data_IF_653899332419
#
_entry.id   IF_653899332419
#
_cell.length_a   1.000
_cell.length_b   1.000
_cell.length_c   1.000
_cell.angle_alpha   90.00
_cell.angle_beta   90.00
_cell.angle_gamma   90.00
#
_symmetry.space_group_name_H-M   'P 1'
#
loop_
_entity.id
_entity.type
_entity.pdbx_description
1 polymer ?
#
# COMPACT_ATOMS: atom_id res chain seq x y z
N UNK A 1 22.59 -0.73 -7.37
CA UNK A 1 21.52 -0.97 -6.66
C UNK A 1 20.39 -1.04 -7.26
N UNK A 2 19.34 -1.58 -6.78
CA UNK A 2 17.93 -1.91 -7.11
C UNK A 2 16.88 -2.02 -6.21
N UNK A 3 16.30 -1.00 -6.28
CA UNK A 3 14.63 -1.01 -5.43
C UNK A 3 13.58 -1.46 -6.37
N UNK A 4 12.70 -2.13 -5.68
CA UNK A 4 11.82 -2.40 -5.68
C UNK A 4 10.02 -1.88 -4.76
N UNK A 5 8.98 -1.92 -5.71
CA UNK A 5 8.18 -1.31 -5.27
C UNK A 5 6.72 -2.52 -5.52
N UNK A 6 5.87 -2.83 -5.07
CA UNK A 6 4.80 -3.51 -5.00
C UNK A 6 3.28 -2.44 -4.85
N UNK A 7 2.41 -2.17 -5.69
CA UNK A 7 1.81 -1.89 -5.86
C UNK A 7 0.31 -3.17 -5.61
N UNK A 8 -0.18 -3.08 -4.75
CA UNK A 8 -1.22 -4.12 -3.92
C UNK A 8 -2.72 -4.19 -4.56
N UNK A 9 -3.20 -5.08 -4.91
CA UNK A 9 -4.74 -4.53 -5.39
C UNK A 9 -5.60 -6.04 -4.89
N UNK A 10 -6.43 -6.34 -4.91
CA UNK A 10 -7.63 -7.80 -4.55
C UNK A 10 -7.13 -8.96 -5.15
N UNK A 11 -7.12 -8.93 -6.45
CA UNK A 11 -6.89 -9.86 -7.19
C UNK A 11 -4.87 -10.37 -8.08
N UNK A 12 -4.44 -9.44 -7.88
CA UNK A 12 -3.22 -8.92 -8.53
C UNK A 12 -2.23 -7.93 -8.09
N UNK A 13 -1.03 -7.66 -8.15
CA UNK A 13 -0.57 -7.09 -7.84
C UNK A 13 1.02 -6.34 -8.75
N UNK A 14 1.18 -5.45 -9.08
CA UNK A 14 2.03 -4.84 -10.24
C UNK A 14 3.58 -4.77 -9.46
N UNK A 15 4.44 -5.31 -9.97
CA UNK A 15 5.73 -5.24 -9.91
C UNK A 15 6.49 -4.44 -10.33
N UNK A 16 7.23 -3.62 -9.63
CA UNK A 16 8.45 -2.72 -10.34
C UNK A 16 9.81 -3.12 -9.76
N UNK A 17 10.85 -2.85 -10.93
CA UNK A 17 12.41 -3.27 -9.95
C UNK A 17 12.80 -1.87 -11.01
N UNK A 18 13.40 -0.68 -10.08
CA UNK A 18 14.11 0.27 -10.80
C UNK A 18 15.62 -0.18 -10.40
N UNK A 19 16.65 0.79 -11.04
CA UNK A 19 17.92 0.65 -10.74
C UNK A 19 18.45 2.15 -9.62
N UNK A 20 19.10 2.09 -9.42
CA UNK A 20 19.95 3.85 -9.05
C UNK A 20 19.99 5.07 -9.73
N UNK A 21 19.67 4.57 -11.02
CA UNK A 21 19.94 5.42 -12.31
C UNK A 21 17.85 5.96 -12.28
N UNK A 22 17.20 5.40 -11.58
CA UNK A 22 15.77 5.41 -12.05
C UNK A 22 15.18 5.03 -13.44
N UNK A 23 15.99 3.81 -13.77
CA UNK A 23 15.67 2.85 -15.09
C UNK A 23 15.08 2.15 -14.81
N UNK A 24 13.91 1.82 -15.21
CA UNK A 24 12.95 0.77 -14.96
C UNK A 24 13.54 -0.55 -15.74
N UNK A 25 13.87 -1.60 -15.28
CA UNK A 25 13.86 -2.69 -15.43
C UNK A 25 13.16 -4.31 -15.45
N UNK A 26 12.33 -3.92 -14.53
CA UNK A 26 10.69 -4.94 -14.10
C UNK A 26 9.77 -3.69 -13.96
N UNK A 27 9.05 -4.05 -15.07
CA UNK A 27 7.37 -3.99 -14.35
C UNK A 27 6.80 -4.31 -15.05
N UNK A 28 5.47 -5.63 -14.14
CA UNK A 28 4.70 -6.60 -15.04
C UNK A 28 3.80 -6.38 -13.40
N UNK A 29 2.14 -6.75 -14.25
CA UNK A 29 0.83 -7.02 -13.05
C UNK A 29 1.36 -8.62 -13.27
N UNK A 30 1.00 -9.31 -11.70
CA UNK A 30 0.98 -10.78 -11.89
C UNK A 30 -0.13 -11.01 -10.58
N UNK A 31 -0.33 -12.24 -10.70
CA UNK A 31 -1.66 -12.82 -10.31
C UNK A 31 -1.32 -12.49 -8.30
N UNK A 32 -2.09 -12.62 -7.71
CA UNK A 32 -1.46 -12.73 -5.91
C UNK A 32 -1.35 -14.01 -5.68
N UNK A 33 -0.17 -14.51 -6.37
CA UNK A 33 0.44 -15.26 -5.96
C UNK A 33 1.97 -15.65 -5.52
N UNK A 34 2.45 -15.48 -4.03
CA UNK A 34 3.45 -15.68 -3.86
C UNK A 34 4.85 -15.76 -4.66
N UNK A 35 4.33 -17.04 -4.93
CA UNK A 35 5.72 -17.74 -5.75
C UNK A 35 5.70 -16.71 -6.83
N UNK A 36 4.98 -16.79 -7.93
CA UNK A 36 5.20 -15.63 -8.63
C UNK A 36 5.54 -14.62 -8.79
N UNK A 37 5.50 -13.77 -7.19
CA UNK A 37 6.19 -12.24 -6.97
C UNK A 37 7.36 -12.76 -6.52
N UNK A 38 8.10 -13.72 -5.80
CA UNK A 38 9.12 -13.90 -5.61
C UNK A 38 10.23 -14.72 -6.64
N UNK A 39 9.93 -15.10 -7.29
CA UNK A 39 10.42 -15.20 -8.66
C UNK A 39 10.92 -13.85 -9.56
N UNK A 40 9.81 -13.21 -9.22
CA UNK A 40 10.03 -12.42 -10.45
C UNK A 40 11.28 -11.40 -9.32
N UNK A 41 10.89 -11.09 -8.09
CA UNK A 41 12.08 -10.34 -7.35
C UNK A 41 13.61 -11.59 -7.66
N UNK A 42 13.67 -12.44 -7.26
CA UNK A 42 14.80 -13.03 -7.10
C UNK A 42 15.50 -13.03 -8.29
N UNK A 43 15.25 -12.91 -9.72
CA UNK A 43 15.60 -12.43 -10.89
C UNK A 43 16.28 -11.20 -11.11
N UNK A 44 15.72 -10.61 -10.13
CA UNK A 44 16.77 -9.12 -10.22
C UNK A 44 17.54 -8.91 -8.30
N UNK A 45 17.61 -10.10 -7.90
CA UNK A 45 18.19 -10.30 -6.17
C UNK A 45 19.48 -9.60 -6.20
N UNK A 46 20.41 -9.50 -7.11
CA UNK A 46 21.54 -8.57 -7.06
C UNK A 46 21.67 -7.14 -6.84
N UNK A 47 22.29 -6.93 -6.11
CA UNK A 47 22.37 -5.44 -5.09
C UNK A 47 21.27 -4.92 -4.80
N UNK A 48 20.02 -5.97 -4.65
CA UNK A 48 18.77 -5.42 -4.29
C UNK A 48 18.89 -4.27 -2.74
N UNK A 49 18.37 -3.25 -2.31
CA UNK A 49 18.40 -2.64 -1.12
C UNK A 49 16.78 -3.17 0.00
N UNK A 50 15.99 -2.83 -0.87
CA UNK A 50 14.57 -3.56 -0.57
C UNK A 50 13.12 -4.03 -1.22
N UNK A 51 12.35 -4.42 -0.86
CA UNK A 51 11.28 -4.41 -1.47
C UNK A 51 10.52 -3.42 -0.58
N UNK A 52 9.79 -2.42 -1.13
CA UNK A 52 8.25 -1.57 -1.08
C UNK A 52 6.88 -2.37 -1.40
N UNK A 53 6.56 -2.44 -0.20
CA UNK A 53 4.81 -2.82 -0.46
C UNK A 53 3.78 -2.02 0.11
N UNK A 54 2.77 -1.64 -1.12
CA UNK A 54 1.39 -0.58 -0.49
C UNK A 54 0.83 -1.05 0.51
N UNK A 55 0.44 -0.60 1.53
CA UNK A 55 -0.33 -0.61 2.66
C UNK A 55 -1.72 -1.15 2.45
N UNK A 56 -2.03 -1.41 1.18
CA UNK A 56 -3.47 -1.76 0.84
C UNK A 56 -3.75 -3.27 1.23
N UNK A 57 -5.03 -3.08 0.96
CA UNK A 57 -5.91 -4.74 1.29
C UNK A 57 -4.95 -5.45 2.08
N UNK A 58 -5.19 -6.85 2.05
CA UNK A 58 -4.45 -7.80 2.60
C UNK A 58 -3.04 -8.25 2.64
N UNK A 59 -2.29 -6.87 2.45
CA UNK A 59 -0.74 -6.72 2.56
C UNK A 59 0.32 -8.01 3.41
N UNK A 60 -0.38 -8.13 4.52
CA UNK A 60 0.01 -9.52 5.44
C UNK A 60 0.33 -9.87 5.04
N UNK A 61 -0.40 -11.02 3.94
CA UNK A 61 -0.27 -12.11 3.70
C UNK A 61 1.34 -12.08 3.31
N UNK A 62 1.23 -11.06 1.95
CA UNK A 62 2.26 -10.65 0.96
C UNK A 62 3.64 -10.09 2.08
N UNK A 63 3.50 -9.62 2.78
CA UNK A 63 4.71 -8.93 3.44
C UNK A 63 5.75 -10.09 4.36
N UNK A 64 4.54 -10.93 4.75
CA UNK A 64 5.54 -12.06 5.83
C UNK A 64 5.72 -12.90 4.71
N UNK A 65 5.35 -13.56 3.44
CA UNK A 65 5.94 -14.52 2.81
C UNK A 65 6.68 -13.60 2.12
N UNK A 66 7.31 -12.44 2.15
CA UNK A 66 8.69 -11.61 1.19
C UNK A 66 9.57 -11.73 2.75
N UNK A 67 9.70 -11.29 3.84
CA UNK A 67 9.52 -11.88 4.77
C UNK A 67 10.62 -13.17 4.89
N UNK A 68 9.79 -14.02 4.47
CA UNK A 68 10.15 -15.11 5.31
C UNK A 68 11.19 -15.86 3.88
N UNK A 69 10.78 -15.37 2.88
CA UNK A 69 11.71 -15.58 1.29
C UNK A 69 13.10 -14.61 1.82
N UNK A 70 13.25 -14.01 2.49
CA UNK A 70 14.40 -13.14 3.33
C UNK A 70 14.78 -11.78 2.48
N UNK A 71 13.43 -11.18 1.87
CA UNK A 71 13.89 -9.95 1.49
C UNK A 71 13.83 -8.84 2.80
N UNK A 72 14.53 -7.82 2.78
CA UNK A 72 14.12 -6.88 3.55
C UNK A 72 12.64 -5.92 2.71
N UNK A 73 11.93 -5.94 3.65
CA UNK A 73 10.09 -5.54 3.10
C UNK A 73 9.80 -4.33 4.00
N UNK A 74 9.58 -3.53 3.47
CA UNK A 74 9.54 -1.68 4.00
C UNK A 74 7.72 -1.74 3.30
N UNK A 75 7.13 -1.01 4.24
CA UNK A 75 5.66 -0.97 4.05
C UNK A 75 5.07 0.16 3.90
N UNK A 76 4.61 0.76 2.58
CA UNK A 76 4.39 2.27 2.22
C UNK A 76 2.81 2.83 3.00
N UNK A 77 3.23 3.70 3.85
CA UNK A 77 2.28 4.83 4.45
C UNK A 77 1.72 5.58 3.03
N UNK A 78 0.30 4.67 1.97
CA UNK A 78 -0.01 5.60 1.03
C UNK A 78 -0.73 6.75 1.67
N UNK A 79 -1.38 6.98 3.13
CA UNK A 79 -2.30 8.31 3.46
C UNK A 79 -1.08 9.55 3.48
N UNK A 80 0.52 9.03 3.78
CA UNK A 80 0.91 10.28 3.75
C UNK A 80 1.88 10.64 2.52
N UNK A 81 2.01 9.59 1.79
CA UNK A 81 2.66 9.61 0.34
C UNK A 81 1.64 10.47 -0.70
N UNK A 82 2.17 11.77 -0.84
CA UNK A 82 1.45 12.89 -1.54
C UNK A 82 1.63 12.31 -3.07
N UNK A 83 1.15 11.46 -3.81
CA UNK A 83 1.08 11.34 -5.20
C UNK A 83 1.32 12.46 -5.52
N UNK A 84 1.67 13.07 -6.74
CA UNK A 84 1.94 14.76 -7.28
C UNK A 84 0.22 15.01 -7.74
N UNK A 85 -0.71 16.02 -6.73
CA UNK A 85 -2.00 16.57 -7.23
C UNK A 85 -1.37 16.88 -8.84
N UNK A 86 -2.58 16.03 -9.76
CA UNK A 86 -2.37 16.36 -10.96
C UNK A 86 -2.27 15.68 -12.10
N UNK A 87 -1.71 14.62 -11.90
CA UNK A 87 -1.85 13.75 -13.31
C UNK A 87 -2.82 12.86 -13.35
N UNK A 88 -3.58 13.51 -14.61
CA UNK A 88 -4.64 12.83 -15.16
C UNK A 88 -4.19 11.32 -16.15
N UNK A 89 -3.44 10.70 -15.67
CA UNK A 89 -3.07 9.36 -16.15
C UNK A 89 -2.56 8.53 -14.85
N UNK A 90 -3.04 8.03 -13.78
CA UNK A 90 -2.58 7.70 -12.85
C UNK A 90 -2.95 5.78 -13.33
N UNK A 91 -1.91 5.06 -13.24
CA UNK A 91 -2.05 3.68 -13.34
C UNK A 91 -1.35 2.56 -12.69
N UNK A 92 -1.48 1.81 -12.51
CA UNK A 92 -0.81 0.87 -11.50
C UNK A 92 0.52 0.70 -11.59
N UNK A 93 1.09 0.25 -12.91
CA UNK A 93 2.53 0.24 -13.27
C UNK A 93 3.27 1.43 -13.02
N UNK A 94 2.54 2.64 -12.97
CA UNK A 94 3.29 3.70 -12.70
C UNK A 94 3.51 4.34 -11.19
N UNK A 95 2.37 3.41 -10.44
CA UNK A 95 2.33 3.34 -9.44
C UNK A 95 3.23 2.98 -8.21
N UNK A 96 3.63 1.30 -8.60
CA UNK A 96 4.57 0.51 -8.15
C UNK A 96 5.64 1.32 -8.74
N UNK A 97 6.53 1.62 -9.89
CA UNK A 97 7.72 2.41 -10.14
C UNK A 97 7.61 3.75 -9.08
N UNK A 98 6.47 4.36 -8.62
CA UNK A 98 6.44 5.59 -7.81
C UNK A 98 7.30 5.04 -6.61
N UNK A 99 6.50 4.08 -5.96
CA UNK A 99 6.93 3.51 -5.22
C UNK A 99 8.55 2.74 -4.63
N UNK A 100 9.25 2.76 -6.00
CA UNK A 100 10.57 2.47 -5.79
C UNK A 100 11.05 3.19 -6.16
N UNK A 101 10.98 4.57 -6.71
CA UNK A 101 11.53 5.80 -7.08
C UNK A 101 11.85 6.31 -5.72
N UNK A 102 10.36 6.65 -4.52
CA UNK A 102 10.85 7.34 -3.64
C UNK A 102 11.30 6.52 -2.59
N UNK A 103 11.79 5.37 -2.61
CA UNK A 103 12.44 4.36 -1.61
C UNK A 103 13.96 4.23 -2.56
N UNK A 104 13.92 4.65 -3.31
CA UNK A 104 15.57 4.78 -3.80
C UNK A 104 16.00 6.50 -3.44
N UNK A 105 15.21 7.42 -2.88
CA UNK A 105 15.57 8.87 -3.36
C UNK A 105 15.65 8.97 -1.38
N UNK A 106 14.96 7.81 -0.05
CA UNK A 106 15.08 7.92 1.10
C UNK A 106 13.93 8.73 1.69
N UNK A 107 12.95 8.87 0.94
CA UNK A 107 11.68 9.43 0.83
C UNK A 107 10.52 8.92 1.20
N UNK A 108 10.49 7.35 1.51
CA UNK A 108 9.67 6.74 1.82
C UNK A 108 8.77 6.86 2.84
N UNK A 109 7.67 7.33 2.87
CA UNK A 109 6.67 7.13 4.42
C UNK A 109 6.33 6.08 5.13
N UNK A 110 7.09 5.17 5.62
CA UNK A 110 7.07 3.91 6.06
C UNK A 110 5.90 3.34 7.41
N UNK A 111 5.01 2.79 6.88
CA UNK A 111 4.36 1.90 8.22
C UNK A 111 4.67 1.04 9.11
N UNK A 112 4.10 1.11 9.88
CA UNK A 112 4.66 -0.07 11.17
C UNK A 112 4.37 -1.83 10.84
N UNK A 113 5.19 -2.41 10.57
CA UNK A 113 4.59 -3.64 10.18
C UNK A 113 4.67 -4.67 11.38
N UNK A 114 2.99 -4.81 11.60
CA UNK A 114 3.30 -5.43 12.84
C UNK A 114 3.21 -6.74 13.06
N UNK A 115 3.81 -7.44 14.27
CA UNK A 115 3.84 -8.51 14.18
C UNK A 115 2.78 -9.57 14.39
N UNK A 116 2.32 -10.60 14.22
CA UNK A 116 1.04 -11.44 13.82
C UNK A 116 0.64 -11.66 14.75
N UNK A 117 0.81 -11.71 16.03
CA UNK A 117 -0.03 -12.13 16.83
C UNK A 117 -0.91 -10.65 17.23
N UNK A 118 -0.10 -8.98 17.25
CA UNK A 118 -1.06 -8.11 17.42
C UNK A 118 -1.80 -7.90 16.25
N UNK A 119 -2.18 -8.23 15.50
CA UNK A 119 -2.62 -7.73 14.04
C UNK A 119 -4.12 -8.08 14.55
N UNK A 120 -4.20 -9.38 14.87
CA UNK A 120 -6.05 -9.20 15.12
C UNK A 120 -6.58 -8.03 16.30
N UNK A 121 -5.73 -7.64 17.29
CA UNK A 121 -6.41 -6.85 18.02
C UNK A 121 -6.11 -5.19 17.53
N UNK A 122 -5.08 -5.00 16.29
CA UNK A 122 -5.36 -4.07 15.48
C UNK A 122 -6.84 -3.67 14.94
N UNK A 123 -6.55 -5.00 14.14
CA UNK A 123 -8.13 -4.44 12.92
C UNK A 123 -9.18 -4.50 13.83
N UNK A 124 -9.61 -5.20 15.09
CA UNK A 124 -10.76 -4.98 15.90
C UNK A 124 -10.91 -3.79 16.19
N UNK A 125 -9.72 -3.21 16.59
CA UNK A 125 -9.66 -1.64 16.80
C UNK A 125 -9.56 -0.64 16.03
N UNK A 126 -9.15 -1.06 14.68
CA UNK A 126 -9.08 -0.03 13.45
C UNK A 126 -10.76 -0.33 13.37
N UNK A 127 -11.40 -1.37 13.66
CA UNK A 127 -13.02 -1.41 12.88
C UNK A 127 -14.28 -0.91 13.85
N UNK A 128 -13.55 -0.66 15.20
CA UNK A 128 -14.45 -0.40 16.11
C UNK A 128 -14.21 1.59 15.82
N UNK A 129 -12.60 1.75 15.87
CA UNK A 129 -12.94 3.38 15.59
C UNK A 129 -13.68 3.34 13.97
N UNK A 130 -13.90 2.87 13.16
CA UNK A 130 -14.82 2.72 12.17
C UNK A 130 -15.85 3.20 12.59
N UNK A 131 -16.73 1.99 12.90
CA UNK A 131 -18.12 2.30 13.32
C UNK A 131 -18.11 3.66 14.39
N UNK A 132 -17.59 3.80 15.64
CA UNK A 132 -17.78 4.99 16.20
C UNK A 132 -17.85 6.29 15.22
N UNK A 133 -16.92 6.37 14.27
CA UNK A 133 -16.81 7.47 12.92
C UNK A 133 -18.54 7.41 12.35
N UNK A 134 -18.66 6.39 12.25
CA UNK A 134 -19.85 6.04 11.49
C UNK A 134 -21.25 6.49 12.07
N UNK A 135 -21.03 5.85 13.15
CA UNK A 135 -22.87 6.21 14.06
C UNK A 135 -22.68 8.14 14.67
N UNK A 136 -21.45 8.59 14.79
CA UNK A 136 -21.44 10.19 14.93
C UNK A 136 -21.94 10.66 12.98
N UNK A 137 -21.40 10.22 12.17
CA UNK A 137 -21.68 10.81 10.78
C UNK A 137 -23.27 10.67 10.47
N UNK A 138 -24.17 9.62 10.66
CA UNK A 138 -25.06 8.97 10.90
C UNK A 138 -26.42 9.82 11.64
N UNK A 139 -25.96 10.01 12.82
CA UNK A 139 -26.30 11.21 13.69
C UNK A 139 -26.50 12.50 13.31
N UNK A 140 -25.28 12.96 12.95
CA UNK A 140 -25.20 14.45 12.24
C UNK A 140 -25.90 14.44 11.07
N UNK A 141 -26.30 13.58 10.50
CA UNK A 141 -26.63 13.36 8.82
C UNK A 141 -28.56 13.58 9.06
N UNK A 142 -28.74 12.39 9.78
CA UNK A 142 -30.26 12.35 10.77
C UNK A 142 -30.45 14.10 10.93
N UNK A 143 -29.56 14.77 11.79
CA UNK A 143 -29.50 16.05 12.70
C UNK A 143 -30.13 16.64 11.78
N UNK A 144 -29.11 17.27 10.62
CA UNK A 144 -29.83 17.90 9.43
C UNK A 144 -30.50 18.21 8.57
N UNK A 145 -30.75 16.32 8.18
CA UNK A 145 -32.38 16.65 7.71
C UNK A 145 -33.83 17.04 8.16
N UNK A 146 -33.81 16.78 9.96
CA UNK A 146 -34.95 17.25 10.32
C UNK A 146 -34.69 18.69 10.77
N UNK A 147 -33.44 19.49 10.71
CA UNK A 147 -33.11 20.88 10.53
C UNK A 147 -34.04 21.52 9.73
N UNK A 148 -33.95 20.73 8.35
CA UNK A 148 -33.71 21.56 6.77
C UNK A 148 -35.89 21.59 7.10
N UNK A 149 -36.38 20.29 7.68
CA UNK A 149 -37.82 19.92 7.66
C UNK A 149 -38.97 20.90 8.40
N UNK A 150 -37.87 20.81 10.04
CA UNK A 150 -38.63 22.23 10.57
C UNK A 150 -38.24 23.85 10.36
N UNK A 151 -37.17 23.78 9.72
CA UNK A 151 -36.51 25.91 9.62
C UNK A 151 -37.73 26.16 8.51
N UNK A 152 -38.72 26.01 7.75
CA UNK A 152 -39.30 26.25 6.95
C UNK A 152 -40.98 26.23 7.14
N UNK A 153 -41.34 25.80 8.48
CA UNK A 153 -42.64 26.07 8.57
C UNK A 153 -42.71 27.55 9.47
#
# INVERSE_FOLDING_TARGET
>A
MKYSGIDLHSNNAVVAVIDDQDQVLYCKRLANDLQLIVAALVSHQDERQGVVVEATFNWYRLVDGLIAAGFAVHLANTAAIKQYEGLKYAGDERDAVFLAHIFRLGLLPEGYIYPPAERALRDLARKRLQLVRQRTLHILSIESLLARQIVFR
#
